data_IF_502138611886
#
_entry.id   IF_502138611886
#
_cell.length_a   1.000
_cell.length_b   1.000
_cell.length_c   1.000
_cell.angle_alpha   90.00
_cell.angle_beta   90.00
_cell.angle_gamma   90.00
#
_symmetry.space_group_name_H-M   'P 1'
#
loop_
_entity.id
_entity.type
_entity.pdbx_description
1 polymer ?
#
# COMPACT_ATOMS: atom_id res chain seq x y z
N UNK A 1 -19.15 23.46 11.39
CA UNK A 1 -18.26 23.20 11.16
C UNK A 1 -18.89 21.99 9.44
N UNK A 2 -17.94 22.08 8.24
CA UNK A 2 -18.75 21.48 7.36
C UNK A 2 -18.42 19.70 7.29
N UNK A 3 -19.13 18.67 7.22
CA UNK A 3 -18.78 17.46 7.24
C UNK A 3 -17.80 16.38 6.46
N UNK A 4 -16.93 16.08 6.51
CA UNK A 4 -16.37 15.67 5.45
C UNK A 4 -17.29 14.72 4.69
N UNK A 5 -17.28 14.63 3.42
CA UNK A 5 -18.53 14.02 2.35
C UNK A 5 -17.17 12.29 2.03
N UNK A 6 -17.94 11.39 2.39
CA UNK A 6 -17.25 10.00 1.99
C UNK A 6 -18.52 9.19 0.79
N UNK A 7 -17.58 8.68 0.36
CA UNK A 7 -17.87 7.35 -1.08
C UNK A 7 -17.87 5.71 -0.16
N UNK A 8 -19.65 5.25 -0.01
CA UNK A 8 -19.16 3.91 0.10
C UNK A 8 -20.25 3.13 -1.42
N UNK A 9 -19.37 1.80 -0.99
CA UNK A 9 -19.61 0.81 -1.76
C UNK A 9 -19.97 -0.67 -1.07
N UNK A 10 -20.70 -0.95 -1.63
CA UNK A 10 -21.78 -2.70 -1.22
C UNK A 10 -21.97 -3.05 -2.32
N UNK A 11 -21.60 -4.42 -3.01
CA UNK A 11 -21.31 -4.79 -3.90
C UNK A 11 -21.81 -6.56 -4.11
N UNK A 12 -22.85 -7.00 -4.16
CA UNK A 12 -22.64 -8.60 -4.98
C UNK A 12 -22.14 -9.20 -5.81
N UNK A 13 -21.41 -9.99 -6.30
CA UNK A 13 -21.09 -11.17 -7.82
C UNK A 13 -21.37 -12.40 -7.21
N UNK A 14 -21.72 -13.11 -8.03
CA UNK A 14 -21.91 -14.70 -8.06
C UNK A 14 -20.81 -15.53 -7.24
N UNK A 15 -21.11 -16.72 -6.87
CA UNK A 15 -20.43 -17.66 -5.97
C UNK A 15 -19.39 -17.97 -7.02
N UNK A 16 -19.77 -18.09 -8.02
CA UNK A 16 -19.13 -18.74 -9.10
C UNK A 16 -18.69 -18.07 -10.54
N UNK A 17 -17.79 -17.42 -10.55
CA UNK A 17 -15.91 -18.25 -10.49
C UNK A 17 -16.05 -17.26 -9.60
N UNK A 18 -15.32 -17.66 -8.51
CA UNK A 18 -14.52 -16.64 -6.87
C UNK A 18 -13.51 -15.88 -7.76
N UNK A 19 -12.60 -15.94 -8.74
CA UNK A 19 -11.90 -15.02 -9.22
C UNK A 19 -12.75 -14.05 -9.61
N UNK A 20 -13.98 -13.24 -9.24
CA UNK A 20 -13.97 -11.76 -9.93
C UNK A 20 -14.31 -11.09 -8.32
N UNK A 21 -15.11 -11.57 -7.62
CA UNK A 21 -14.88 -11.04 -6.44
C UNK A 21 -13.87 -10.85 -5.84
N UNK A 22 -12.76 -11.74 -5.99
CA UNK A 22 -11.13 -11.57 -5.43
C UNK A 22 -10.67 -10.34 -6.18
N UNK A 23 -10.94 -10.20 -7.90
CA UNK A 23 -10.50 -9.36 -8.14
C UNK A 23 -11.20 -7.56 -8.30
N UNK A 24 -12.32 -7.49 -7.40
CA UNK A 24 -13.49 -6.49 -6.99
C UNK A 24 -12.56 -5.70 -5.45
N UNK A 25 -12.33 -6.46 -4.92
CA UNK A 25 -11.64 -6.25 -3.38
C UNK A 25 -10.48 -6.50 -3.59
N UNK A 26 -9.95 -6.71 -4.28
CA UNK A 26 -8.10 -6.38 -4.84
C UNK A 26 -7.96 -5.02 -5.77
N UNK A 27 -9.10 -4.52 -6.49
CA UNK A 27 -9.60 -3.14 -7.09
C UNK A 27 -9.91 -2.61 -6.02
N UNK A 28 -10.57 -2.47 -5.15
CA UNK A 28 -11.07 -1.85 -3.86
C UNK A 28 -9.64 -1.19 -2.65
N UNK A 29 -9.11 -2.70 -2.77
CA UNK A 29 -7.83 -1.98 -1.78
C UNK A 29 -6.92 -1.44 -2.66
N UNK A 30 -6.90 -1.74 -3.63
CA UNK A 30 -5.28 -1.01 -4.45
C UNK A 30 -5.98 0.50 -4.79
N UNK A 31 -7.25 0.60 -4.32
CA UNK A 31 -7.75 2.63 -4.43
C UNK A 31 -7.44 3.37 -3.01
N UNK A 32 -7.23 2.14 -1.86
CA UNK A 32 -7.18 2.61 -0.63
C UNK A 32 -8.46 2.45 -0.19
N UNK A 33 -9.35 1.92 -0.34
CA UNK A 33 -10.93 1.47 0.49
C UNK A 33 -10.71 0.93 1.35
N UNK A 34 -11.12 0.89 2.26
CA UNK A 34 -11.05 -0.36 3.83
C UNK A 34 -12.68 -0.48 4.02
N UNK A 35 -12.49 -2.26 3.72
CA UNK A 35 -13.41 -2.95 4.66
C UNK A 35 -14.31 -2.88 5.65
N UNK A 36 -15.32 -2.12 5.88
CA UNK A 36 -15.83 -2.00 7.17
C UNK A 36 -16.99 -3.17 7.35
N UNK A 37 -16.94 -4.01 8.41
CA UNK A 37 -17.61 -5.00 8.94
C UNK A 37 -17.87 -6.09 7.84
N UNK A 38 -16.92 -6.40 6.97
CA UNK A 38 -17.15 -7.30 5.97
C UNK A 38 -18.06 -7.26 4.84
N UNK A 39 -18.54 -6.00 4.67
CA UNK A 39 -19.54 -5.65 3.65
C UNK A 39 -19.30 -3.96 2.71
N UNK A 40 -18.99 -3.04 3.83
CA UNK A 40 -18.77 -1.54 3.36
C UNK A 40 -17.71 -1.36 3.06
N UNK A 41 -17.16 -0.79 1.93
CA UNK A 41 -16.28 -0.34 1.36
C UNK A 41 -16.26 1.25 1.61
N UNK A 42 -15.20 2.01 2.12
CA UNK A 42 -15.26 2.93 2.22
C UNK A 42 -14.14 3.85 1.67
N UNK A 43 -13.98 4.97 1.27
CA UNK A 43 -13.62 5.95 0.38
C UNK A 43 -13.49 7.57 1.05
N UNK A 44 -12.83 8.34 1.78
CA UNK A 44 -12.74 10.25 1.50
C UNK A 44 -13.20 10.30 0.36
N UNK A 45 -14.39 11.02 -0.16
CA UNK A 45 -14.63 12.08 -0.89
C UNK A 45 -13.84 12.60 -1.67
N UNK A 46 -13.30 12.39 -3.05
CA UNK A 46 -12.60 13.28 -4.23
C UNK A 46 -13.27 12.74 -5.50
N UNK A 47 -13.01 13.60 -6.59
CA UNK A 47 -13.34 13.49 -8.04
C UNK A 47 -12.74 11.85 -8.58
N UNK A 48 -10.97 11.51 -7.67
CA UNK A 48 -10.51 10.56 -8.46
C UNK A 48 -11.06 9.05 -7.43
N UNK A 49 -11.64 8.81 -6.40
CA UNK A 49 -11.96 8.24 -6.01
C UNK A 49 -12.93 7.73 -6.42
N UNK A 50 -13.90 8.98 -6.31
CA UNK A 50 -15.51 8.85 -7.39
C UNK A 50 -15.25 7.75 -8.31
N UNK A 51 -14.52 8.51 -9.42
CA UNK A 51 -14.40 8.24 -10.72
C UNK A 51 -13.69 6.13 -10.84
N UNK A 52 -12.64 6.38 -9.85
CA UNK A 52 -12.26 4.64 -9.56
C UNK A 52 -13.44 4.10 -9.84
N UNK A 53 -13.68 4.15 -8.42
CA UNK A 53 -15.33 3.58 -7.52
C UNK A 53 -16.48 3.20 -8.92
N UNK A 54 -16.55 3.69 -10.17
CA UNK A 54 -17.41 4.35 -11.01
C UNK A 54 -16.92 2.75 -11.67
N UNK A 55 -15.71 3.20 -11.89
CA UNK A 55 -14.89 2.15 -13.17
C UNK A 55 -15.10 0.64 -12.44
N UNK A 56 -14.98 0.44 -11.07
CA UNK A 56 -14.65 -1.02 -10.19
C UNK A 56 -16.62 -1.30 -10.72
N UNK A 57 -17.29 -0.56 -10.28
CA UNK A 57 -19.08 -0.62 -10.54
C UNK A 57 -18.98 -1.52 -11.78
N UNK A 58 -18.79 -0.50 -12.80
CA UNK A 58 -19.06 -1.31 -14.00
C UNK A 58 -18.51 -2.18 -14.07
N UNK A 59 -17.16 -2.55 -13.96
CA UNK A 59 -16.57 -4.35 -13.87
C UNK A 59 -17.34 -5.01 -13.36
N UNK A 60 -17.86 -4.43 -12.06
CA UNK A 60 -19.04 -5.62 -11.37
C UNK A 60 -20.47 -5.94 -12.05
N UNK A 61 -20.78 -5.31 -12.29
CA UNK A 61 -22.34 -5.20 -13.06
C UNK A 61 -22.11 -5.77 -14.67
N UNK A 62 -21.66 -5.55 -15.55
CA UNK A 62 -20.68 -6.17 -16.64
C UNK A 62 -20.84 -7.59 -16.34
N UNK A 63 -20.19 -8.20 -15.07
CA UNK A 63 -19.68 -9.52 -14.71
C UNK A 63 -21.32 -10.10 -13.80
N UNK A 64 -22.39 -9.67 -14.12
CA UNK A 64 -23.62 -10.09 -13.70
C UNK A 64 -23.97 -9.91 -11.98
N UNK A 65 -22.90 -9.27 -11.12
CA UNK A 65 -23.10 -8.33 -10.32
C UNK A 65 -23.71 -7.30 -9.61
N UNK A 66 -24.10 -7.04 -8.57
CA UNK A 66 -25.02 -5.84 -8.22
C UNK A 66 -24.35 -4.58 -7.11
N UNK A 67 -24.46 -3.53 -7.63
CA UNK A 67 -23.44 -2.57 -6.92
C UNK A 67 -24.39 -1.44 -6.29
N UNK A 68 -24.34 -1.05 -5.30
CA UNK A 68 -24.77 0.15 -4.95
C UNK A 68 -23.47 0.83 -3.87
N UNK A 69 -23.45 2.30 -4.92
CA UNK A 69 -22.23 3.62 -4.84
C UNK A 69 -22.88 4.68 -4.41
N UNK A 70 -22.92 5.21 -3.15
CA UNK A 70 -22.98 6.39 -1.96
C UNK A 70 -22.25 7.45 -1.65
N UNK A 71 -22.73 8.43 -1.85
CA UNK A 71 -22.34 9.61 -1.22
C UNK A 71 -23.23 9.73 0.63
N UNK A 72 -22.05 9.83 1.45
CA UNK A 72 -22.28 10.26 2.76
C UNK A 72 -21.45 10.83 3.77
N UNK A 73 -22.17 11.51 4.59
CA UNK A 73 -21.35 12.11 5.86
C UNK A 73 -22.15 11.70 7.20
N UNK A 74 -21.25 11.50 8.40
CA UNK A 74 -20.92 10.67 9.73
C UNK A 74 -21.94 11.85 10.65
N UNK A 75 -23.53 11.27 11.16
CA UNK A 75 -24.28 11.90 11.81
C UNK A 75 -23.23 12.74 13.11
N UNK A 76 -22.01 11.90 13.69
CA UNK A 76 -21.55 12.87 14.61
C UNK A 76 -19.86 12.74 14.29
N UNK A 77 -18.98 13.22 14.78
CA UNK A 77 -17.87 12.76 14.74
C UNK A 77 -16.85 11.88 15.03
N UNK A 78 -17.48 11.16 16.40
CA UNK A 78 -16.93 10.01 17.15
C UNK A 78 -17.06 9.03 16.15
N UNK A 79 -18.52 8.82 15.36
CA UNK A 79 -18.36 7.35 14.25
C UNK A 79 -17.56 7.46 13.20
N UNK A 80 -17.15 9.12 13.02
CA UNK A 80 -16.49 9.50 11.44
C UNK A 80 -14.40 9.02 11.96
N UNK A 81 -14.10 9.21 13.46
CA UNK A 81 -12.91 9.05 14.45
C UNK A 81 -12.39 7.51 14.44
N UNK A 82 -13.97 6.65 14.46
CA UNK A 82 -13.76 5.38 14.28
C UNK A 82 -13.28 4.56 13.23
N UNK A 83 -13.78 5.53 12.09
CA UNK A 83 -13.74 4.84 10.46
C UNK A 83 -12.28 5.25 9.83
N UNK A 84 -11.74 6.50 10.91
CA UNK A 84 -10.58 6.94 10.67
C UNK A 84 -9.67 6.08 11.05
N UNK A 85 -9.99 5.60 12.33
CA UNK A 85 -8.94 4.62 13.17
C UNK A 85 -9.21 3.08 12.42
N UNK A 86 -9.99 2.62 11.72
CA UNK A 86 -9.68 1.32 10.50
C UNK A 86 -8.90 1.37 9.52
N UNK A 87 -8.97 2.84 9.04
CA UNK A 87 -8.03 3.50 7.72
C UNK A 87 -6.55 3.22 8.30
N UNK A 88 -6.42 3.72 9.30
CA UNK A 88 -4.86 3.89 10.32
C UNK A 88 -4.68 2.77 10.41
N UNK A 89 -5.39 1.53 10.97
CA UNK A 89 -5.05 0.63 11.40
C UNK A 89 -4.49 -0.46 10.29
N UNK A 90 -5.43 -0.35 9.01
CA UNK A 90 -4.67 -1.10 7.64
C UNK A 90 -3.53 -0.70 7.16
N UNK A 91 -3.11 0.35 7.65
CA UNK A 91 -2.16 1.14 6.87
C UNK A 91 -0.88 1.17 7.97
N UNK A 92 -1.14 0.85 9.27
CA UNK A 92 -0.44 0.44 10.12
C UNK A 92 0.32 -0.90 9.67
N UNK A 93 -0.36 -1.84 9.79
CA UNK A 93 -0.16 -3.23 8.99
C UNK A 93 0.83 -3.11 8.15
N UNK A 94 0.54 -2.66 6.81
CA UNK A 94 1.26 -2.64 5.76
C UNK A 94 2.09 -2.28 5.91
N UNK A 95 2.08 -0.95 6.64
CA UNK A 95 3.92 -0.24 7.18
C UNK A 95 4.99 -1.32 7.82
N UNK A 96 4.16 -1.99 9.09
CA UNK A 96 4.83 -3.20 9.60
C UNK A 96 5.37 -4.16 8.74
N UNK A 97 4.96 -4.83 7.80
CA UNK A 97 5.76 -5.52 6.67
C UNK A 97 6.45 -4.87 5.68
N UNK A 98 6.01 -3.99 5.61
CA UNK A 98 7.00 -2.75 4.69
C UNK A 98 8.65 -2.99 5.50
N UNK A 99 8.16 -2.48 6.56
CA UNK A 99 9.54 -2.49 8.10
C UNK A 99 10.39 -3.63 7.81
N UNK A 100 9.55 -4.49 8.08
CA UNK A 100 9.97 -6.33 8.02
C UNK A 100 10.85 -6.63 7.05
N UNK A 101 10.62 -5.91 5.75
CA UNK A 101 10.93 -6.19 4.54
C UNK A 101 12.07 -5.19 4.38
N UNK A 102 12.66 -4.25 4.85
CA UNK A 102 13.57 -3.39 4.99
C UNK A 102 14.29 -4.16 5.68
N UNK A 103 14.27 -4.48 6.68
CA UNK A 103 15.02 -5.15 7.64
C UNK A 103 15.76 -6.40 7.18
N UNK A 104 14.88 -7.49 6.54
CA UNK A 104 14.79 -8.86 5.83
C UNK A 104 16.05 -7.86 4.55
N UNK A 105 16.12 -6.97 3.87
CA UNK A 105 17.32 -6.67 2.80
C UNK A 105 18.13 -6.28 3.52
N UNK A 106 18.20 -5.16 4.69
CA UNK A 106 19.32 -5.12 4.91
C UNK A 106 20.26 -6.48 5.64
N UNK A 107 19.73 -7.50 6.14
CA UNK A 107 20.20 -8.23 6.69
C UNK A 107 21.05 -9.18 5.43
N UNK A 108 20.62 -9.34 4.21
CA UNK A 108 20.80 -9.48 2.78
C UNK A 108 22.28 -9.05 2.64
N UNK A 109 21.66 -7.97 2.31
CA UNK A 109 23.24 -6.66 2.30
C UNK A 109 24.33 -6.75 3.09
N UNK A 110 24.25 -7.02 4.60
CA UNK A 110 25.40 -7.30 5.77
C UNK A 110 25.89 -8.49 5.12
N UNK A 111 25.22 -9.49 4.61
CA UNK A 111 25.64 -10.72 4.15
C UNK A 111 26.46 -10.52 3.38
N UNK A 112 26.03 -10.17 2.08
CA UNK A 112 26.56 -9.76 0.60
C UNK A 112 28.36 -9.06 1.07
N UNK A 113 27.99 -8.08 1.89
CA UNK A 113 29.54 -6.96 2.32
C UNK A 113 30.84 -8.40 3.30
N UNK A 114 29.90 -9.45 4.29
CA UNK A 114 30.23 -9.97 5.06
C UNK A 114 31.14 -11.38 4.01
N UNK A 115 30.94 -11.43 2.79
CA UNK A 115 31.89 -12.58 2.22
C UNK A 115 32.14 -11.69 1.06
N UNK A 116 32.46 -10.56 0.91
CA UNK A 116 33.11 -9.87 -0.22
C UNK A 116 32.42 -9.90 -1.78
N UNK A 117 31.35 -9.86 -1.51
CA UNK A 117 30.73 -10.81 -2.93
C UNK A 117 30.26 -9.03 -3.93
N UNK A 118 31.44 -8.60 -4.14
CA UNK A 118 31.81 -7.06 -4.95
C UNK A 118 31.73 -7.61 -6.46
N UNK A 119 30.43 -7.91 -6.55
CA UNK A 119 30.27 -7.80 -8.46
C UNK A 119 29.20 -7.04 -8.52
N UNK A 120 29.34 -6.33 -10.29
CA UNK A 120 28.09 -5.87 -10.85
C UNK A 120 26.89 -6.68 -10.94
N UNK A 121 26.89 -7.85 -11.33
CA UNK A 121 26.13 -8.45 -11.23
C UNK A 121 24.91 -8.45 -10.11
N UNK A 122 25.63 -8.59 -9.01
CA UNK A 122 25.43 -8.67 -7.35
C UNK A 122 24.47 -7.11 -7.25
N UNK A 123 24.84 -6.12 -7.71
CA UNK A 123 24.98 -4.51 -7.42
C UNK A 123 23.45 -4.19 -8.30
N UNK A 124 23.77 -4.57 -9.76
CA UNK A 124 22.12 -4.63 -10.30
C UNK A 124 20.92 -5.78 -9.69
N UNK A 125 21.20 -6.60 -9.20
CA UNK A 125 20.22 -7.78 -8.00
C UNK A 125 19.97 -6.66 -7.13
N UNK A 126 20.77 -5.88 -6.62
CA UNK A 126 20.19 -5.27 -4.79
C UNK A 126 19.77 -3.76 -5.48
N UNK A 127 20.15 -3.52 -6.47
CA UNK A 127 19.49 -1.99 -7.04
C UNK A 127 17.89 -2.40 -7.25
N UNK A 128 17.52 -3.30 -8.14
CA UNK A 128 16.23 -3.92 -8.43
C UNK A 128 15.19 -4.61 -7.44
N UNK A 129 16.22 -4.78 -5.96
CA UNK A 129 15.55 -4.92 -4.76
C UNK A 129 14.81 -3.59 -4.28
N UNK A 130 15.78 -2.80 -4.34
CA UNK A 130 15.49 -1.57 -3.88
C UNK A 130 14.36 -0.74 -4.41
N UNK A 131 14.31 -0.87 -5.85
CA UNK A 131 13.72 -0.17 -6.56
C UNK A 131 11.85 -1.02 -6.22
N UNK A 132 12.16 -2.06 -5.85
CA UNK A 132 10.69 -2.60 -5.65
C UNK A 132 10.07 -2.08 -4.18
N UNK A 133 11.07 -2.09 -3.38
CA UNK A 133 10.84 -1.71 -2.24
C UNK A 133 10.27 -0.13 -2.12
N UNK A 134 11.26 0.74 -2.50
CA UNK A 134 10.16 2.27 -3.06
C UNK A 134 9.07 2.47 -3.90
N UNK A 135 9.20 1.44 -4.78
CA UNK A 135 7.87 1.29 -5.35
C UNK A 135 6.82 0.51 -4.23
N UNK A 136 6.63 -0.20 -3.61
CA UNK A 136 5.49 -0.60 -2.84
C UNK A 136 5.70 0.73 -1.85
N UNK A 137 6.93 1.41 -0.99
CA UNK A 137 6.26 2.40 -0.17
C UNK A 137 5.58 3.54 -0.69
N UNK A 138 5.77 3.89 -1.88
CA UNK A 138 5.33 5.11 -2.74
C UNK A 138 3.38 4.54 -2.26
N UNK A 139 3.27 3.08 -3.12
CA UNK A 139 1.69 2.91 -2.97
C UNK A 139 0.85 2.84 -1.74
N UNK A 140 1.92 2.21 -0.64
CA UNK A 140 1.44 2.02 0.91
C UNK A 140 1.06 4.15 1.14
N UNK A 141 2.48 5.36 1.20
CA UNK A 141 1.90 6.32 1.29
C UNK A 141 0.86 7.09 0.58
N UNK A 142 0.80 7.07 -0.71
CA UNK A 142 -0.34 7.15 -1.79
C UNK A 142 -2.08 7.04 -1.16
N UNK A 143 -1.78 5.54 -0.35
CA UNK A 143 -3.07 5.10 0.32
C UNK A 143 -3.30 6.19 1.68
N UNK A 144 -2.34 6.25 2.49
CA UNK A 144 -2.03 6.94 3.81
C UNK A 144 -2.73 7.85 3.81
N UNK A 145 -4.02 8.34 3.62
CA UNK A 145 -4.41 9.94 3.67
C UNK A 145 -4.66 10.68 5.34
N UNK A 146 -4.29 9.13 5.95
CA UNK A 146 -4.76 9.87 7.79
C UNK A 146 -3.88 9.94 8.37
N UNK A 147 -2.46 9.67 7.98
CA UNK A 147 -1.24 9.94 8.43
C UNK A 147 -1.00 8.64 9.74
N UNK A 148 -1.32 7.54 9.13
CA UNK A 148 -0.66 6.22 10.18
C UNK A 148 0.53 6.67 10.95
N UNK A 149 0.71 5.74 12.24
CA UNK A 149 1.45 5.81 13.33
C UNK A 149 2.82 5.15 12.62
N UNK A 150 2.51 4.64 11.65
CA UNK A 150 4.33 3.40 11.42
C UNK A 150 4.75 4.28 10.37
N UNK A 151 4.26 5.25 10.05
CA UNK A 151 4.80 6.07 8.69
C UNK A 151 5.99 6.38 9.01
N UNK A 152 6.07 7.42 9.92
CA UNK A 152 7.39 7.86 10.57
C UNK A 152 8.33 6.65 10.63
N UNK A 153 8.31 5.47 11.52
CA UNK A 153 9.06 4.76 11.21
C UNK A 153 9.89 4.02 10.01
N UNK A 154 8.57 3.83 9.10
CA UNK A 154 8.84 3.10 7.62
C UNK A 154 9.81 4.28 7.25
N UNK A 155 9.74 5.67 7.02
CA UNK A 155 10.79 6.93 6.44
C UNK A 155 11.61 6.20 6.65
N UNK A 156 11.69 6.64 8.09
CA UNK A 156 13.27 6.29 8.64
C UNK A 156 14.05 4.91 8.16
N UNK A 157 13.53 3.34 8.50
CA UNK A 157 13.88 2.44 7.51
C UNK A 157 14.46 2.53 5.84
N UNK A 158 13.30 3.17 5.32
CA UNK A 158 13.60 3.16 3.98
C UNK A 158 15.00 4.24 3.65
N UNK A 159 15.15 4.85 4.84
CA UNK A 159 16.08 6.19 4.45
C UNK A 159 17.47 5.39 4.78
N UNK A 160 17.55 4.62 5.86
CA UNK A 160 18.91 3.43 6.42
C UNK A 160 19.14 2.61 5.14
N UNK A 161 17.81 2.08 4.60
CA UNK A 161 18.08 1.22 3.74
C UNK A 161 19.09 1.57 2.21
N UNK A 162 18.59 2.66 1.26
CA UNK A 162 18.92 3.67 0.64
C UNK A 162 20.50 4.00 1.11
N UNK A 163 21.03 4.31 2.60
CA UNK A 163 22.42 4.69 2.95
C UNK A 163 23.03 3.40 2.25
N UNK A 164 22.29 1.87 3.46
CA UNK A 164 23.18 0.95 3.29
C UNK A 164 23.78 0.73 1.53
N UNK A 165 23.00 0.56 1.00
CA UNK A 165 22.72 0.62 -0.75
C UNK A 165 23.75 1.45 -1.11
N UNK A 166 24.03 2.27 -0.84
CA UNK A 166 24.94 3.53 -1.49
C UNK A 166 26.09 2.89 -1.07
N UNK A 167 26.56 2.86 0.62
CA UNK A 167 27.51 2.05 0.80
C UNK A 167 27.85 1.08 0.30
N UNK A 168 26.82 -0.07 -0.02
CA UNK A 168 27.89 -0.87 -0.74
C UNK A 168 27.98 -0.79 -2.08
N UNK A 169 26.99 -0.21 -2.58
CA UNK A 169 27.77 0.55 -4.40
C UNK A 169 28.97 1.37 -4.65
N UNK A 170 29.13 2.17 -3.52
CA UNK A 170 30.48 2.50 -3.37
C UNK A 170 31.92 1.40 -3.48
N UNK A 171 31.62 0.49 -2.19
CA UNK A 171 32.49 -0.46 -2.04
C UNK A 171 32.47 -1.64 -3.25
N UNK A 172 31.52 -1.96 -4.30
CA UNK A 172 31.67 -2.97 -5.22
C UNK A 172 32.15 -2.22 -6.39
N UNK A 173 31.97 -0.43 -6.81
CA UNK A 173 33.20 0.24 -7.30
C UNK A 173 34.50 0.30 -7.21
N UNK A 174 34.75 0.89 -6.23
CA UNK A 174 36.25 0.77 -5.71
C UNK A 174 37.19 -0.54 -5.35
N UNK A 175 35.89 -2.12 -5.44
CA UNK A 175 36.67 -3.44 -5.33
C UNK A 175 37.06 -3.33 -6.83
N UNK A 176 36.10 -3.32 -7.74
CA UNK A 176 36.26 -3.59 -9.16
C UNK A 176 37.11 -2.37 -10.06
N UNK A 177 37.37 -0.99 -9.31
CA UNK A 177 38.62 -0.16 -10.03
C UNK A 177 39.87 -0.31 -9.75
N UNK A 178 40.30 -1.32 -8.25
CA UNK A 178 41.22 -1.35 -8.82
C UNK A 178 41.81 -3.16 -9.08
#
# INVERSE_FOLDING_TARGET
MEKRKWLVINYNLPTEPSRLRVAAWRNLKKQGAVNIKQSMWVLPHNDDNYSALQTISQEIESNNGEVLLMECVFFDQNHEQKVISYFNNVRDEEYKEFIDKCEDYFKELEKEIAIEKFTFAELEEEEEELEKLLAWYAKIEARDIFHSSQRACAEEKLDQVKKAFENYSDMVYKYNNE
#
